data_IF_114306138169
#
_entry.id   IF_114306138169
#
_cell.length_a   1.000
_cell.length_b   1.000
_cell.length_c   1.000
_cell.angle_alpha   90.00
_cell.angle_beta   90.00
_cell.angle_gamma   90.00
#
_symmetry.space_group_name_H-M   'P 1'
#
loop_
_entity.id
_entity.type
_entity.pdbx_description
1 polymer ?
#
# COMPACT_ATOMS: atom_id res chain seq x y z
N UNK A 1 -6.96 -2.87 15.43
CA UNK A 1 -6.51 -3.70 16.47
C UNK A 1 -5.20 -4.35 16.57
N UNK A 2 -5.19 -5.18 15.65
CA UNK A 2 -4.22 -6.17 15.30
C UNK A 2 -3.20 -5.42 15.07
N UNK A 3 -3.42 -4.64 13.89
CA UNK A 3 -2.10 -4.03 13.14
C UNK A 3 -1.24 -2.92 14.02
N UNK A 4 -2.01 -2.49 15.30
CA UNK A 4 -1.30 -1.72 15.87
C UNK A 4 -0.29 -2.21 16.90
N UNK A 5 -1.46 -3.49 17.83
CA UNK A 5 -0.20 -4.59 18.18
C UNK A 5 0.80 -5.03 17.41
N UNK A 6 0.89 -5.68 16.46
CA UNK A 6 1.62 -5.96 15.58
C UNK A 6 2.75 -4.87 14.75
N UNK A 7 2.58 -4.23 15.28
CA UNK A 7 3.57 -2.31 14.81
C UNK A 7 4.32 -2.27 16.22
N UNK A 8 3.56 -2.52 17.15
CA UNK A 8 4.23 -2.78 18.42
C UNK A 8 5.32 -3.38 18.76
N UNK A 9 4.95 -4.70 18.40
CA UNK A 9 5.90 -5.85 18.15
C UNK A 9 6.70 -6.02 17.51
N UNK A 10 7.02 -5.42 16.19
CA UNK A 10 7.93 -4.86 15.46
C UNK A 10 8.84 -3.75 15.84
N UNK A 11 8.42 -2.58 16.42
CA UNK A 11 8.98 -1.95 17.32
C UNK A 11 9.65 -2.19 18.24
N UNK A 12 9.58 -3.19 19.11
CA UNK A 12 10.18 -3.56 20.32
C UNK A 12 11.06 -4.91 19.69
N UNK A 13 11.29 -5.40 18.74
CA UNK A 13 12.23 -6.00 17.68
C UNK A 13 13.14 -5.01 16.88
N UNK A 14 12.81 -4.11 16.63
CA UNK A 14 13.81 -3.05 15.44
C UNK A 14 14.85 -2.82 17.19
N UNK A 15 14.43 -2.31 18.51
CA UNK A 15 14.97 -1.66 19.42
C UNK A 15 15.68 -2.46 19.58
N UNK A 16 15.62 -3.58 20.25
CA UNK A 16 16.27 -5.21 20.22
C UNK A 16 16.96 -5.27 19.84
N UNK A 17 16.99 -5.31 18.16
CA UNK A 17 18.10 -5.16 17.15
C UNK A 17 18.94 -4.26 17.11
N UNK A 18 18.83 -3.33 17.59
CA UNK A 18 19.48 -2.19 17.75
C UNK A 18 20.43 -2.15 19.01
N UNK A 19 20.08 -2.58 20.18
CA UNK A 19 20.81 -3.12 20.90
C UNK A 19 22.14 -3.87 20.91
N UNK A 20 21.78 -4.96 20.14
CA UNK A 20 22.30 -6.61 19.86
C UNK A 20 23.59 -5.63 18.87
N UNK A 21 23.04 -4.94 17.61
CA UNK A 21 24.19 -4.13 17.25
C UNK A 21 25.35 -3.34 17.67
N UNK A 22 24.84 -2.73 18.76
CA UNK A 22 25.64 -1.93 19.54
C UNK A 22 26.45 -2.90 20.49
N UNK A 23 26.48 -3.45 20.90
CA UNK A 23 26.96 -4.70 21.31
C UNK A 23 28.09 -5.47 20.78
N UNK A 24 27.60 -5.88 19.53
CA UNK A 24 28.47 -6.33 18.51
C UNK A 24 29.60 -5.81 18.38
N UNK A 25 29.04 -4.31 17.57
CA UNK A 25 30.53 -3.57 17.19
C UNK A 25 31.36 -3.20 18.50
N UNK A 26 30.68 -3.23 19.74
CA UNK A 26 31.60 -3.05 20.99
C UNK A 26 32.54 -4.05 21.23
N UNK A 27 32.04 -5.52 21.16
CA UNK A 27 32.83 -6.83 21.18
C UNK A 27 34.06 -6.86 20.14
N UNK A 28 33.47 -6.45 18.93
CA UNK A 28 34.16 -6.14 17.69
C UNK A 28 35.22 -5.38 17.99
N UNK A 29 35.17 -4.64 18.42
CA UNK A 29 36.30 -3.07 18.69
C UNK A 29 36.84 -3.77 19.81
N UNK A 30 36.39 -4.03 21.14
CA UNK A 30 37.35 -4.60 21.95
C UNK A 30 38.23 -6.19 21.49
N UNK A 31 37.93 -6.60 20.91
CA UNK A 31 38.30 -8.68 20.66
C UNK A 31 39.44 -8.00 19.47
N UNK A 32 39.27 -7.34 18.36
CA UNK A 32 39.83 -7.30 17.06
C UNK A 32 40.20 -6.05 16.74
N UNK A 33 39.74 -4.84 17.41
CA UNK A 33 40.30 -3.57 16.73
C UNK A 33 39.05 -2.61 16.31
N UNK A 34 39.65 -1.67 16.26
CA UNK A 34 38.73 -0.09 15.82
C UNK A 34 38.50 -0.36 14.15
N UNK A 35 39.95 -0.88 13.66
CA UNK A 35 39.76 -0.53 11.86
C UNK A 35 38.29 -2.34 11.83
N UNK A 36 38.37 -2.79 12.07
CA UNK A 36 37.94 -4.08 12.11
C UNK A 36 36.10 -3.71 12.28
N UNK A 37 35.74 -3.25 13.63
CA UNK A 37 34.44 -2.53 13.96
C UNK A 37 34.01 -1.99 12.87
N UNK A 38 35.24 -0.60 12.21
CA UNK A 38 34.45 -0.10 10.89
C UNK A 38 33.76 -0.38 10.06
N UNK A 39 35.04 -1.60 9.33
CA UNK A 39 34.70 -2.64 8.46
C UNK A 39 33.23 -3.39 8.55
N UNK A 40 33.06 -4.15 9.72
CA UNK A 40 31.42 -4.29 10.12
C UNK A 40 30.52 -3.84 10.32
N UNK A 41 30.25 -2.30 11.08
CA UNK A 41 29.65 -1.05 10.59
C UNK A 41 29.48 -0.84 9.05
N UNK A 42 29.73 -0.68 8.35
CA UNK A 42 29.87 -0.44 6.56
C UNK A 42 29.52 -1.83 5.90
N UNK A 43 30.10 -2.77 6.03
CA UNK A 43 28.93 -4.14 5.91
C UNK A 43 27.85 -4.43 6.34
N UNK A 44 27.15 -3.96 7.65
CA UNK A 44 26.14 -4.15 8.05
C UNK A 44 25.19 -2.83 7.14
N UNK A 45 25.45 -1.78 7.10
CA UNK A 45 24.96 -0.70 6.11
C UNK A 45 24.61 -1.31 4.64
N UNK A 46 25.82 -1.56 4.24
CA UNK A 46 25.60 -2.36 2.37
C UNK A 46 24.52 -3.31 2.17
N UNK A 47 23.55 -3.80 3.40
CA UNK A 47 22.62 -4.52 3.20
C UNK A 47 21.15 -3.39 3.07
N UNK A 48 21.58 -2.24 3.80
CA UNK A 48 20.48 -1.60 3.52
C UNK A 48 20.34 -0.56 1.87
N UNK A 49 21.02 -1.09 1.23
CA UNK A 49 21.15 -0.93 -0.53
C UNK A 49 20.26 -1.84 -0.87
N UNK A 50 18.62 -1.76 -0.63
CA UNK A 50 17.81 -2.28 -1.51
C UNK A 50 18.22 -1.22 -2.96
N UNK A 51 17.95 -1.84 -4.00
CA UNK A 51 17.47 -1.17 -4.91
C UNK A 51 15.70 -1.25 -5.23
N UNK A 52 15.41 0.26 -5.45
CA UNK A 52 14.06 0.28 -5.11
C UNK A 52 13.33 -0.38 -6.39
N UNK A 53 13.58 -1.17 -6.92
CA UNK A 53 13.15 -2.51 -7.93
C UNK A 53 11.51 -3.19 -7.45
N UNK A 54 10.80 -2.29 -7.71
CA UNK A 54 9.37 -2.34 -7.99
C UNK A 54 9.07 -0.73 -8.35
N UNK A 55 9.21 -0.73 -9.86
CA UNK A 55 8.28 0.06 -10.88
C UNK A 55 6.80 0.51 -10.04
N UNK A 56 6.83 2.18 -9.22
CA UNK A 56 5.78 2.43 -9.38
C UNK A 56 4.93 2.96 -10.43
N UNK A 57 5.46 2.67 -11.54
CA UNK A 57 5.05 2.67 -12.93
C UNK A 57 4.38 0.77 -13.03
N UNK A 58 3.08 0.93 -13.74
CA UNK A 58 2.91 -0.42 -14.05
C UNK A 58 2.05 -1.63 -13.41
N UNK A 59 2.19 -1.48 -12.21
CA UNK A 59 0.76 -2.10 -12.05
C UNK A 59 -0.59 -1.19 -12.28
N UNK A 60 -0.16 -0.50 -13.44
CA UNK A 60 -1.78 0.30 -14.10
C UNK A 60 -2.35 -1.53 -14.63
N UNK A 61 -3.56 -1.73 -13.60
CA UNK A 61 -3.92 -2.79 -14.23
C UNK A 61 -4.74 -2.61 -15.58
N UNK A 62 -4.21 -3.69 -16.37
CA UNK A 62 -4.01 -3.65 -17.76
C UNK A 62 -5.41 -3.31 -18.52
N UNK A 63 -6.18 -2.56 -18.11
CA UNK A 63 -8.34 -1.70 -18.42
C UNK A 63 -7.99 -0.49 -18.57
N UNK A 64 -6.63 -0.06 -18.80
CA UNK A 64 -6.81 1.18 -19.19
C UNK A 64 -5.74 1.82 -20.40
N UNK A 65 -5.72 0.77 -21.16
CA UNK A 65 -5.12 1.23 -22.65
C UNK A 65 -5.88 2.24 -23.08
N UNK A 66 -5.68 3.47 -22.56
CA UNK A 66 -6.15 4.65 -22.99
C UNK A 66 -5.94 6.06 -22.13
N UNK A 67 -5.04 6.78 -23.44
CA UNK A 67 -4.43 8.09 -22.40
C UNK A 67 -5.29 8.63 -21.57
N UNK A 68 -4.71 9.37 -20.78
CA UNK A 68 -4.91 9.94 -18.94
C UNK A 68 -6.25 9.94 -19.25
N UNK A 69 -7.23 8.85 -18.52
CA UNK A 69 -8.65 9.50 -19.13
C UNK A 69 -9.29 11.07 -18.55
N UNK A 70 -8.59 12.25 -17.76
CA UNK A 70 -8.18 13.63 -17.48
C UNK A 70 -8.19 14.18 -18.73
N UNK A 71 -7.27 14.09 -19.39
CA UNK A 71 -7.05 14.70 -20.40
C UNK A 71 -7.80 14.52 -21.81
N UNK A 72 -8.93 13.51 -21.97
CA UNK A 72 -9.58 13.25 -23.01
C UNK A 72 -11.10 13.26 -22.98
N UNK A 73 -11.47 13.46 -21.19
CA UNK A 73 -12.49 13.77 -20.96
C UNK A 73 -13.57 15.45 -21.15
N UNK A 74 -13.66 15.60 -21.83
CA UNK A 74 -14.94 16.87 -21.86
C UNK A 74 -15.86 16.77 -20.83
N UNK A 75 -16.28 17.14 -19.67
CA UNK A 75 -17.04 16.94 -19.14
C UNK A 75 -16.87 17.19 -17.77
N UNK A 76 -18.10 17.56 -16.50
CA UNK A 76 -17.41 17.58 -15.05
C UNK A 76 -16.95 16.28 -14.39
N UNK A 77 -15.63 16.36 -13.26
CA UNK A 77 -15.29 15.10 -13.01
C UNK A 77 -15.87 15.48 -11.56
N UNK A 78 -15.77 14.03 -11.02
CA UNK A 78 -15.97 13.85 -9.04
C UNK A 78 -15.23 12.65 -8.60
N UNK A 79 -14.58 13.01 -7.75
CA UNK A 79 -14.67 11.28 -6.83
C UNK A 79 -15.24 10.79 -5.92
N UNK A 80 -15.91 10.29 -5.74
CA UNK A 80 -16.56 8.57 -4.91
C UNK A 80 -15.55 8.15 -4.09
N UNK A 81 -15.63 8.45 -2.89
CA UNK A 81 -14.29 7.67 -2.23
C UNK A 81 -15.33 6.93 -1.47
N UNK A 82 -15.06 5.47 -0.77
CA UNK A 82 -15.50 4.17 -0.44
C UNK A 82 -14.49 3.82 0.55
N UNK A 83 -14.90 3.43 1.81
CA UNK A 83 -14.43 3.17 2.61
C UNK A 83 -14.30 1.59 3.02
N UNK A 84 -13.66 0.80 2.08
CA UNK A 84 -13.54 -1.03 2.00
C UNK A 84 -13.41 -1.29 3.73
N UNK A 85 -12.49 -0.90 4.38
CA UNK A 85 -11.78 -1.52 5.77
C UNK A 85 -11.73 -0.46 6.29
N UNK A 86 -12.02 -0.20 7.68
CA UNK A 86 -12.15 0.98 8.54
C UNK A 86 -11.46 0.12 9.99
N UNK A 87 -10.06 0.30 9.86
CA UNK A 87 -9.31 -0.31 11.36
C UNK A 87 -9.04 0.95 12.19
N UNK A 88 -8.70 1.05 13.56
CA UNK A 88 -8.36 1.66 14.19
C UNK A 88 -7.11 2.73 13.97
N UNK A 89 -6.05 1.88 13.36
CA UNK A 89 -4.79 2.52 12.41
C UNK A 89 -4.64 3.33 11.25
N UNK A 90 -5.43 2.53 10.24
CA UNK A 90 -5.47 2.41 9.26
C UNK A 90 -6.73 2.22 8.62
N UNK A 91 -7.09 2.89 7.20
CA UNK A 91 -8.07 2.62 6.31
C UNK A 91 -7.82 2.20 4.94
N UNK A 92 -8.55 1.25 4.47
CA UNK A 92 -8.58 1.18 3.47
C UNK A 92 -9.20 1.37 1.94
N UNK A 93 -9.30 2.56 1.34
CA UNK A 93 -10.41 3.26 0.82
C UNK A 93 -10.28 3.16 -0.90
N UNK A 94 -11.22 2.85 -1.46
CA UNK A 94 -11.71 2.84 -3.41
C UNK A 94 -12.06 4.63 -3.43
N UNK A 95 -11.04 5.13 -3.90
CA UNK A 95 -11.41 6.04 -5.02
C UNK A 95 -12.18 6.05 -6.07
N UNK A 96 -12.86 6.33 -6.79
CA UNK A 96 -13.78 6.24 -7.86
C UNK A 96 -13.69 7.46 -8.83
N UNK A 97 -12.87 8.04 -9.80
CA UNK A 97 -13.44 9.01 -10.61
C UNK A 97 -14.24 9.06 -11.70
N UNK A 98 -15.42 9.53 -11.30
CA UNK A 98 -17.11 9.78 -11.79
C UNK A 98 -16.50 10.98 -13.11
N UNK A 99 -17.14 10.74 -14.62
CA UNK A 99 -17.31 11.93 -15.46
C UNK A 99 -18.80 11.97 -15.58
N UNK A 100 -19.10 13.12 -15.15
CA UNK A 100 -20.55 13.46 -16.21
C UNK A 100 -21.07 14.38 -17.40
N UNK A 101 -21.26 13.84 -18.09
CA UNK A 101 -21.45 13.82 -19.29
C UNK A 101 -23.42 14.03 -19.93
N UNK A 102 -23.82 14.97 -20.22
CA UNK A 102 -25.42 15.04 -20.98
C UNK A 102 -26.17 14.33 -19.76
N UNK A 103 -26.28 14.75 -18.74
CA UNK A 103 -26.52 13.45 -17.66
C UNK A 103 -26.29 11.86 -17.26
N UNK A 104 -25.40 11.66 -18.06
CA UNK A 104 -24.70 10.29 -18.12
C UNK A 104 -23.56 10.32 -17.13
N UNK A 105 -23.30 9.16 -15.81
CA UNK A 105 -22.36 9.41 -15.21
C UNK A 105 -21.62 8.19 -16.01
N UNK A 106 -20.38 8.29 -15.75
CA UNK A 106 -19.10 7.37 -16.67
C UNK A 106 -17.93 7.12 -15.74
N UNK A 107 -17.71 6.04 -15.68
CA UNK A 107 -16.34 5.75 -15.14
C UNK A 107 -14.96 6.13 -15.67
N UNK A 108 -13.85 6.49 -15.31
CA UNK A 108 -12.88 7.34 -15.81
C UNK A 108 -11.86 6.42 -15.33
N UNK A 109 -11.80 6.37 -14.07
CA UNK A 109 -10.72 5.62 -13.46
C UNK A 109 -11.10 5.23 -11.87
N UNK A 110 -10.30 4.47 -11.59
CA UNK A 110 -10.13 3.79 -10.14
C UNK A 110 -9.22 3.89 -9.55
N UNK A 111 -8.74 3.94 -7.84
CA UNK A 111 -7.89 3.46 -6.89
C UNK A 111 -8.14 3.10 -6.18
N UNK A 112 -7.46 2.17 -5.42
CA UNK A 112 -7.57 2.03 -3.91
C UNK A 112 -6.08 2.01 -3.91
N UNK A 113 -6.14 2.84 -2.02
CA UNK A 113 -5.18 3.18 -1.12
C UNK A 113 -5.28 2.82 0.33
N UNK A 114 -4.54 2.98 0.98
CA UNK A 114 -4.81 2.38 2.11
C UNK A 114 -4.33 4.27 2.69
N UNK A 115 -4.58 4.73 4.01
CA UNK A 115 -4.40 5.66 4.53
C UNK A 115 -4.29 5.26 6.30
N UNK A 116 -3.01 5.91 6.88
CA UNK A 116 -3.39 5.83 7.88
C UNK A 116 -1.52 5.68 8.86
N UNK A 117 -1.71 5.02 9.93
CA UNK A 117 -0.63 4.49 10.25
C UNK A 117 -0.65 3.26 10.36
N UNK A 118 0.61 3.07 9.46
CA UNK A 118 1.39 1.32 8.54
C UNK A 118 2.11 1.25 9.21
N UNK A 119 2.16 0.48 10.39
CA UNK A 119 3.85 -0.23 10.44
C UNK A 119 3.29 -2.30 10.40
N UNK A 120 4.59 -2.56 9.77
CA UNK A 120 4.70 -4.22 9.99
C UNK A 120 3.50 -4.89 8.84
N UNK A 121 2.84 -3.63 7.64
CA UNK A 121 1.68 -4.65 7.04
C UNK A 121 2.19 -3.58 5.44
N UNK A 122 1.60 -4.26 4.44
CA UNK A 122 2.02 -3.44 3.06
C UNK A 122 0.61 -3.87 2.54
N UNK A 123 -0.61 -2.93 2.03
CA UNK A 123 -1.22 -3.37 1.00
C UNK A 123 -0.63 -3.41 -0.14
N UNK A 124 -1.27 -4.41 -1.35
CA UNK A 124 -0.71 -4.88 -2.64
C UNK A 124 -2.36 -4.66 -2.95
N UNK A 125 -2.94 -4.38 -3.87
CA UNK A 125 -3.82 -4.27 -4.82
C UNK A 125 -3.21 -5.20 -6.19
N UNK A 126 -3.90 -6.03 -5.78
CA UNK A 126 -3.95 -6.97 -7.76
C UNK A 126 -5.32 -6.69 -8.74
N UNK A 127 -6.30 -6.31 -8.30
CA UNK A 127 -7.26 -6.11 -9.30
C UNK A 127 -8.44 -5.07 -8.65
N UNK A 128 -8.74 -3.89 -9.78
CA UNK A 128 -10.21 -3.53 -9.70
C UNK A 128 -11.25 -3.21 -10.39
N UNK A 129 -12.10 -4.22 -10.51
CA UNK A 129 -13.08 -4.15 -11.35
C UNK A 129 -14.43 -3.28 -11.12
N UNK A 130 -14.61 -2.81 -11.78
CA UNK A 130 -16.21 -1.88 -11.44
C UNK A 130 -17.00 -1.96 -12.61
N UNK A 131 -18.03 -2.47 -12.42
CA UNK A 131 -19.71 -2.72 -13.18
C UNK A 131 -20.94 -1.55 -13.26
N UNK A 132 -20.60 -0.81 -13.73
CA UNK A 132 -21.55 0.40 -14.14
C UNK A 132 -22.51 0.27 -15.33
N UNK A 133 -23.79 -0.19 -14.84
CA UNK A 133 -25.05 -0.28 -16.06
C UNK A 133 -25.13 0.96 -16.25
N UNK A 134 -26.15 1.18 -17.66
CA UNK A 134 -26.56 2.36 -18.06
C UNK A 134 -27.52 3.02 -17.34
N UNK A 135 -27.25 4.11 -17.15
CA UNK A 135 -28.66 4.54 -16.27
C UNK A 135 -28.79 4.68 -15.07
N UNK A 136 -28.08 4.11 -14.27
CA UNK A 136 -27.73 3.55 -12.95
C UNK A 136 -26.65 4.48 -12.54
N UNK A 137 -27.50 5.24 -11.33
CA UNK A 137 -26.64 6.20 -10.53
C UNK A 137 -25.55 5.00 -9.38
N UNK A 138 -25.45 4.10 -9.34
CA UNK A 138 -24.56 3.52 -8.64
C UNK A 138 -23.74 2.57 -9.62
N UNK A 139 -22.66 2.16 -8.72
CA UNK A 139 -21.92 1.20 -9.38
C UNK A 139 -21.29 0.27 -8.71
N UNK A 140 -21.63 -1.46 -8.89
CA UNK A 140 -20.74 -2.39 -8.69
C UNK A 140 -19.26 -2.52 -8.32
N UNK A 141 -18.76 -2.93 -7.31
CA UNK A 141 -17.14 -3.08 -7.20
C UNK A 141 -16.48 -4.51 -6.56
N UNK A 142 -15.52 -4.69 -7.45
CA UNK A 142 -14.82 -5.63 -6.97
C UNK A 142 -13.24 -5.30 -7.02
N UNK A 143 -12.54 -5.40 -5.54
CA UNK A 143 -11.37 -4.85 -4.98
C UNK A 143 -10.82 -6.20 -4.70
N UNK A 144 -9.56 -6.97 -4.95
CA UNK A 144 -8.45 -8.19 -4.79
C UNK A 144 -7.35 -7.41 -4.69
N UNK A 145 -6.52 -7.99 -3.49
CA UNK A 145 -5.21 -7.77 -3.09
C UNK A 145 -4.71 -8.91 -1.63
N UNK A 146 -3.50 -8.46 -1.56
CA UNK A 146 -2.96 -9.28 -1.05
C UNK A 146 -2.77 -8.12 0.29
N UNK A 147 -2.77 -8.54 1.78
CA UNK A 147 -2.15 -8.14 3.06
C UNK A 147 -1.10 -9.01 3.71
N UNK A 148 0.13 -8.01 3.29
CA UNK A 148 1.31 -8.76 3.41
C UNK A 148 1.60 -8.44 5.01
N UNK A 149 1.70 -9.29 6.23
CA UNK A 149 2.32 -9.04 7.20
C UNK A 149 3.58 -9.48 7.49
N UNK A 150 5.02 -8.49 7.76
CA UNK A 150 6.11 -8.08 7.96
C UNK A 150 6.76 -7.80 9.31
N UNK A 151 8.11 -8.86 9.62
CA UNK A 151 8.82 -8.44 10.50
C UNK A 151 10.19 -7.96 10.28
N UNK A 152 10.35 -6.71 10.81
CA UNK A 152 11.71 -5.97 10.75
C UNK A 152 11.93 -5.68 8.77
N UNK A 153 10.42 -5.88 8.21
CA UNK A 153 10.61 -5.38 6.36
C UNK A 153 10.67 -6.70 5.74
N UNK A 154 10.87 -7.96 6.68
CA UNK A 154 10.85 -9.71 5.82
C UNK A 154 8.89 -9.72 6.25
N UNK A 155 8.33 -10.15 4.71
CA UNK A 155 6.88 -10.34 4.53
C UNK A 155 7.05 -12.49 5.36
N UNK A 156 6.44 -12.49 6.22
CA UNK A 156 6.17 -13.48 6.74
C UNK A 156 4.89 -14.67 6.71
N UNK A 157 3.75 -13.57 6.25
CA UNK A 157 2.39 -13.94 5.72
C UNK A 157 1.91 -13.34 5.07
N UNK A 158 0.93 -13.54 4.42
CA UNK A 158 0.49 -13.21 3.10
C UNK A 158 -1.21 -13.74 3.40
N UNK A 159 -2.16 -12.44 3.72
CA UNK A 159 -3.43 -12.60 3.39
C UNK A 159 -4.50 -12.41 2.30
N UNK A 160 -5.05 -12.74 1.26
CA UNK A 160 -6.10 -12.67 0.31
C UNK A 160 -6.93 -11.71 0.93
N UNK A 161 -7.08 -10.61 0.23
CA UNK A 161 -8.75 -9.97 0.80
C UNK A 161 -9.36 -9.28 -0.52
N UNK A 162 -10.64 -9.46 -0.37
CA UNK A 162 -11.61 -9.62 -1.38
C UNK A 162 -12.90 -8.07 -0.49
N UNK A 163 -12.87 -7.06 -1.51
CA UNK A 163 -13.79 -6.18 -0.98
C UNK A 163 -14.81 -6.81 -2.20
N UNK A 164 -16.54 -6.34 -1.49
CA UNK A 164 -16.99 -6.17 -2.88
C UNK A 164 -18.70 -5.28 -2.79
N UNK A 165 -18.71 -4.85 -3.56
CA UNK A 165 -20.36 -3.77 -2.53
C UNK A 165 -20.29 -2.96 -4.09
N UNK A 166 -21.39 -2.44 -3.79
CA UNK A 166 -22.28 -0.83 -4.15
C UNK A 166 -21.75 0.47 -3.98
N UNK A 167 -21.60 1.56 -4.65
CA UNK A 167 -21.14 2.44 -4.69
C UNK A 167 -22.27 3.44 -5.25
N UNK A 168 -22.76 4.00 -4.44
CA UNK A 168 -23.87 5.39 -4.78
C UNK A 168 -22.96 6.64 -5.95
N UNK A 169 -22.94 6.66 -6.85
CA UNK A 169 -22.16 8.08 -7.45
C UNK A 169 -22.97 9.19 -7.68
N UNK A 170 -22.98 9.75 -6.74
CA UNK A 170 -23.68 10.79 -6.11
C UNK A 170 -22.84 12.21 -6.07
N UNK A 171 -23.31 13.07 -6.43
CA UNK A 171 -22.29 14.85 -5.92
C UNK A 171 -22.64 14.89 -4.56
#
# INVERSE_FOLDING_TARGET
MFELIWGIFNGFLLIYFIVICFKSVKIIKEKIGVFASLIFVIGLLSFMSKPNEKNLADKNIDFLNQSNPKKAFDGNSFFQEIKLEDNLTSDIGLSILVGEKENELIILNANCSRAGFISGTNWNVENIDIDKEKDKNYCNYIVNGIMEWKILGITIYSEHKLFNGKAILKK
#
